data_IF_741719438767
#
_entry.id   IF_741719438767
#
_cell.length_a   1.000
_cell.length_b   1.000
_cell.length_c   1.000
_cell.angle_alpha   90.00
_cell.angle_beta   90.00
_cell.angle_gamma   90.00
#
_symmetry.space_group_name_H-M   'P 1'
#
loop_
_entity.id
_entity.type
_entity.pdbx_description
1 polymer ?
#
# COMPACT_ATOMS: atom_id res chain seq x y z
N UNK A 1 12.39 -0.06 -8.22
CA UNK A 1 12.19 0.98 -6.68
C UNK A 1 10.32 0.12 -6.44
N UNK A 2 10.54 0.12 -5.15
CA UNK A 2 9.14 -0.76 -4.94
C UNK A 2 8.82 -0.01 -3.31
N UNK A 3 8.18 0.69 -2.86
CA UNK A 3 7.93 1.14 -1.08
C UNK A 3 6.72 1.49 -0.99
N UNK A 4 6.44 0.50 0.22
CA UNK A 4 4.71 0.73 0.80
C UNK A 4 5.20 1.93 2.42
N UNK A 5 4.21 2.53 2.26
CA UNK A 5 4.42 3.63 3.17
C UNK A 5 2.83 3.39 4.16
N UNK A 6 3.19 3.62 5.54
CA UNK A 6 1.79 3.59 5.91
C UNK A 6 1.63 4.98 6.78
N UNK A 7 0.46 5.90 6.50
CA UNK A 7 0.49 7.28 6.97
C UNK A 7 -0.24 7.23 7.77
N UNK A 8 -0.14 7.01 9.11
CA UNK A 8 -0.89 7.19 10.66
C UNK A 8 -1.51 8.59 10.42
N UNK A 9 -0.79 9.72 9.78
CA UNK A 9 -2.08 10.89 9.92
C UNK A 9 -2.79 11.12 8.55
N UNK A 10 -2.93 10.29 7.67
CA UNK A 10 -3.91 10.84 6.96
C UNK A 10 -4.91 9.08 6.60
N UNK A 11 -4.67 8.47 7.57
CA UNK A 11 -4.96 6.91 7.73
C UNK A 11 -5.40 6.27 6.72
N UNK A 12 -3.97 6.31 5.89
CA UNK A 12 -4.15 5.87 4.80
C UNK A 12 -2.22 5.23 4.14
N UNK A 13 -2.61 3.81 3.44
CA UNK A 13 -1.49 3.60 2.95
C UNK A 13 -1.20 3.48 1.79
N UNK A 14 0.38 4.20 1.65
CA UNK A 14 1.04 4.26 0.17
C UNK A 14 1.86 3.35 -0.56
N UNK A 15 1.47 3.03 -1.98
CA UNK A 15 2.64 2.47 -2.76
C UNK A 15 3.39 3.56 -3.88
N UNK A 16 4.50 3.69 -3.64
CA UNK A 16 5.29 4.20 -4.23
C UNK A 16 6.34 3.18 -5.40
N UNK A 17 5.86 3.20 -6.76
CA UNK A 17 6.77 2.18 -7.19
C UNK A 17 6.69 3.02 -8.43
N UNK A 18 7.95 2.44 -9.45
CA UNK A 18 8.24 2.76 -10.68
C UNK A 18 7.64 1.61 -11.74
N UNK A 19 7.32 2.59 -12.64
CA UNK A 19 6.42 1.47 -13.70
C UNK A 19 6.74 2.73 -14.99
N UNK A 20 7.93 1.92 -16.16
CA UNK A 20 7.92 2.41 -17.79
C UNK A 20 8.54 4.09 -17.20
N UNK A 21 9.61 3.91 -16.12
CA UNK A 21 10.53 4.99 -15.97
C UNK A 21 9.85 5.97 -14.87
N UNK A 22 8.59 5.86 -15.12
CA UNK A 22 7.85 7.15 -14.26
C UNK A 22 7.52 6.61 -12.84
N UNK A 23 7.42 7.25 -12.19
CA UNK A 23 7.03 7.06 -10.43
C UNK A 23 5.63 7.27 -10.35
N UNK A 24 4.86 6.44 -9.88
CA UNK A 24 3.62 6.51 -9.16
C UNK A 24 3.47 5.94 -8.09
N UNK A 25 2.44 7.19 -7.48
CA UNK A 25 1.80 6.73 -5.79
C UNK A 25 0.15 6.33 -6.02
N UNK A 26 0.07 5.39 -5.20
CA UNK A 26 -1.33 4.73 -5.16
C UNK A 26 -1.21 5.31 -3.47
N UNK A 27 -2.96 5.34 -3.49
CA UNK A 27 -2.99 5.36 -2.12
C UNK A 27 -4.36 5.22 -1.64
N UNK A 28 -4.76 4.17 -0.51
CA UNK A 28 -5.65 3.25 -0.22
C UNK A 28 -6.07 4.00 1.46
N UNK A 29 -7.26 3.92 1.25
CA UNK A 29 -7.95 4.46 2.50
C UNK A 29 -8.13 3.46 3.32
N UNK A 30 -6.84 2.92 4.41
CA UNK A 30 -6.90 2.02 5.37
C UNK A 30 -5.99 2.44 6.50
N UNK A 31 -6.62 2.32 7.72
CA UNK A 31 -5.33 2.94 8.68
C UNK A 31 -4.63 1.12 9.22
N UNK A 32 -3.43 1.71 8.89
CA UNK A 32 -2.70 0.14 10.36
C UNK A 32 -1.80 0.89 11.21
N UNK A 33 -1.66 2.56 11.14
CA UNK A 33 -1.28 2.86 12.56
C UNK A 33 -2.01 2.97 13.59
N UNK A 34 -2.68 2.03 14.21
CA UNK A 34 -3.33 2.08 15.06
C UNK A 34 -3.10 1.19 16.44
N UNK A 35 -2.11 1.04 16.42
CA UNK A 35 -1.22 0.21 17.46
C UNK A 35 -1.89 -1.28 17.28
N UNK A 36 -2.44 -2.12 16.42
CA UNK A 36 -2.84 -3.33 16.34
C UNK A 36 -2.00 -3.85 15.63
N UNK A 37 -1.85 -5.39 15.75
CA UNK A 37 -1.07 -5.92 15.25
C UNK A 37 -2.17 -6.35 13.07
N UNK A 38 -1.65 -6.02 12.42
CA UNK A 38 -2.09 -6.49 11.16
C UNK A 38 -1.70 -7.38 10.04
N UNK A 39 -1.77 -8.34 9.65
CA UNK A 39 -1.77 -9.21 8.56
C UNK A 39 -1.81 -8.58 7.14
N UNK A 40 -0.74 -8.20 6.43
CA UNK A 40 -1.21 -7.98 5.28
C UNK A 40 -0.71 -8.84 3.95
N UNK A 41 -1.74 -8.66 2.99
CA UNK A 41 -1.15 -9.81 1.67
C UNK A 41 -1.04 -8.30 0.69
N UNK A 42 0.41 -8.88 -0.50
CA UNK A 42 0.43 -7.67 -1.04
C UNK A 42 0.69 -8.76 -2.61
N UNK A 43 -0.21 -8.29 -3.49
CA UNK A 43 0.31 -8.71 -4.95
C UNK A 43 0.47 -7.58 -6.13
N UNK A 44 1.45 -7.72 -6.52
CA UNK A 44 1.92 -6.80 -7.80
C UNK A 44 2.05 -7.14 -9.05
N UNK A 45 0.96 -6.96 -10.15
CA UNK A 45 1.29 -7.22 -11.40
C UNK A 45 1.42 -6.32 -12.22
N UNK A 46 1.70 -6.54 -13.42
CA UNK A 46 2.21 -5.65 -14.73
C UNK A 46 1.21 -4.44 -14.97
N UNK A 47 -0.26 -4.58 -14.19
CA UNK A 47 -0.55 -3.04 -14.78
C UNK A 47 -1.34 -2.77 -13.37
N UNK A 48 -1.47 -3.93 -11.87
CA UNK A 48 -2.71 -3.63 -10.85
C UNK A 48 -1.95 -3.51 -9.76
N UNK A 49 -2.27 -3.32 -8.59
CA UNK A 49 -1.46 -3.56 -7.39
C UNK A 49 -3.03 -3.84 -6.57
N UNK A 50 -3.10 -5.61 -5.86
CA UNK A 50 -4.10 -5.85 -5.26
C UNK A 50 -3.20 -5.48 -3.39
N UNK A 51 -4.29 -4.96 -2.41
CA UNK A 51 -3.93 -4.89 -1.35
C UNK A 51 -5.30 -5.81 -0.13
N UNK A 52 -4.71 -6.71 -0.19
CA UNK A 52 -5.60 -7.31 1.56
C UNK A 52 -5.14 -7.02 2.59
N UNK A 53 -5.91 -6.66 4.03
CA UNK A 53 -5.37 -6.48 4.94
C UNK A 53 -6.33 -7.23 6.01
N UNK A 54 -5.70 -8.24 7.23
CA UNK A 54 -6.73 -8.56 7.89
C UNK A 54 -7.95 -9.82 7.45
N UNK A 55 -6.93 -10.06 6.07
CA UNK A 55 -8.06 -11.26 5.45
C UNK A 55 -9.03 -10.73 4.23
N UNK A 56 -9.54 -9.10 4.52
CA UNK A 56 -10.36 -8.17 3.69
C UNK A 56 -9.99 -8.34 2.27
#
# INVERSE_FOLDING_TARGET
FFELESSGLRDEIRYHYRFNGKSRTEAFPYRLADGQWHKIALTVSASHVLLHVDCN
#
